data_IF_240161633287
#
_entry.id   IF_240161633287
#
_cell.length_a   1.000
_cell.length_b   1.000
_cell.length_c   1.000
_cell.angle_alpha   90.00
_cell.angle_beta   90.00
_cell.angle_gamma   90.00
#
_symmetry.space_group_name_H-M   'P 1'
#
loop_
_entity.id
_entity.type
_entity.pdbx_description
1 polymer ?
#
# COMPACT_ATOMS: atom_id res chain seq x y z
N UNK A 1 14.06 23.11 -17.28
CA UNK A 1 13.70 23.62 -16.26
C UNK A 1 12.43 23.65 -16.16
N UNK A 2 11.55 23.24 -14.55
CA UNK A 2 10.33 22.79 -15.05
C UNK A 2 8.89 23.43 -15.57
N UNK A 3 8.31 23.05 -16.33
CA UNK A 3 7.43 23.83 -17.07
C UNK A 3 6.16 24.05 -16.03
N UNK A 4 5.08 24.89 -15.80
CA UNK A 4 3.74 24.81 -15.45
C UNK A 4 3.08 23.80 -15.56
N UNK A 5 3.36 23.44 -16.43
CA UNK A 5 2.59 22.26 -17.10
C UNK A 5 2.78 20.93 -16.51
N UNK A 6 4.19 20.49 -16.27
CA UNK A 6 4.89 19.77 -15.52
C UNK A 6 4.14 19.63 -14.42
N UNK A 7 4.05 20.95 -13.77
CA UNK A 7 3.53 20.82 -12.63
C UNK A 7 1.66 20.28 -12.17
N UNK A 8 0.98 21.11 -13.20
CA UNK A 8 -0.08 20.76 -13.14
C UNK A 8 -0.53 19.51 -13.71
N UNK A 9 0.75 18.19 -14.46
CA UNK A 9 0.08 16.68 -14.88
C UNK A 9 0.66 15.95 -13.76
N UNK A 10 1.44 16.19 -13.02
CA UNK A 10 2.01 15.95 -11.79
C UNK A 10 0.59 15.78 -10.93
N UNK A 11 -0.08 16.58 -10.54
CA UNK A 11 -0.84 17.26 -9.43
C UNK A 11 -2.38 15.98 -10.01
N UNK A 12 -2.51 16.56 -10.93
CA UNK A 12 -3.90 15.88 -11.65
C UNK A 12 -3.68 14.08 -11.59
N UNK A 13 -2.12 13.71 -11.93
CA UNK A 13 -2.01 12.32 -11.87
C UNK A 13 -2.04 11.99 -10.35
N UNK A 14 -1.23 12.38 -9.62
CA UNK A 14 -1.21 12.18 -8.18
C UNK A 14 -2.39 12.03 -7.26
N UNK A 15 -3.52 12.90 -7.89
CA UNK A 15 -4.49 12.68 -7.67
C UNK A 15 -5.84 11.74 -7.92
N UNK A 16 -5.44 11.78 -9.24
CA UNK A 16 -6.39 10.34 -10.41
C UNK A 16 -5.93 8.88 -9.47
N UNK A 17 -4.76 8.95 -9.16
CA UNK A 17 -3.61 7.39 -8.77
C UNK A 17 -3.91 7.15 -7.15
N UNK A 18 -4.13 8.28 -6.65
CA UNK A 18 -4.56 7.85 -5.24
C UNK A 18 -5.83 7.72 -4.64
N UNK A 19 -6.71 7.87 -5.80
CA UNK A 19 -8.07 7.43 -5.93
C UNK A 19 -8.01 5.80 -6.41
N UNK A 20 -7.68 5.58 -7.79
CA UNK A 20 -7.49 4.66 -8.30
C UNK A 20 -6.76 3.88 -7.92
N UNK A 21 -5.33 4.09 -7.60
CA UNK A 21 -4.65 3.14 -7.11
C UNK A 21 -4.68 2.42 -5.58
N UNK A 22 -5.05 3.15 -4.73
CA UNK A 22 -5.61 3.20 -3.32
C UNK A 22 -6.81 2.84 -2.26
N UNK A 23 -7.44 4.59 -2.81
CA UNK A 23 -8.55 4.83 -2.20
C UNK A 23 -9.14 3.58 -2.39
N UNK A 24 -9.63 3.32 -3.85
CA UNK A 24 -10.70 2.14 -3.97
C UNK A 24 -10.51 0.69 -3.53
N UNK A 25 -9.44 0.31 -3.29
CA UNK A 25 -8.94 -0.99 -2.84
C UNK A 25 -8.82 -0.72 -1.04
N UNK A 26 -8.95 0.32 -0.60
CA UNK A 26 -9.20 0.82 1.04
C UNK A 26 -10.35 0.46 1.14
N UNK A 27 -11.57 1.38 0.46
CA UNK A 27 -12.71 1.43 0.70
C UNK A 27 -13.27 0.19 0.24
N UNK A 28 -13.38 -0.81 -0.39
CA UNK A 28 -13.63 -2.15 -0.74
C UNK A 28 -13.17 -2.81 0.67
N UNK A 29 -11.74 -3.13 1.00
CA UNK A 29 -11.55 -3.60 2.22
C UNK A 29 -12.06 -3.41 3.87
N UNK A 30 -12.68 -1.77 3.77
CA UNK A 30 -13.22 -1.24 4.73
C UNK A 30 -14.53 -1.24 4.72
N UNK A 31 -15.08 -1.42 3.96
CA UNK A 31 -16.67 -1.93 3.53
C UNK A 31 -16.94 -3.72 3.64
N UNK A 32 -15.88 -4.32 2.98
CA UNK A 32 -15.94 -5.57 2.99
C UNK A 32 -15.67 -6.21 4.36
N UNK A 33 -14.76 -5.93 5.32
CA UNK A 33 -14.83 -6.12 6.32
C UNK A 33 -15.92 -6.14 7.57
N UNK A 34 -16.30 -4.29 7.52
CA UNK A 34 -17.10 -4.28 8.25
C UNK A 34 -18.35 -4.98 7.76
N UNK A 35 -18.58 -5.20 6.59
CA UNK A 35 -20.02 -6.32 6.56
C UNK A 35 -19.88 -7.66 6.75
N UNK A 36 -18.64 -8.11 7.05
CA UNK A 36 -18.10 -9.67 7.38
C UNK A 36 -18.20 -9.85 8.92
N UNK A 37 -17.72 -8.64 9.53
CA UNK A 37 -18.18 -8.39 10.67
C UNK A 37 -19.57 -8.63 11.18
N UNK A 38 -20.04 -7.64 10.80
CA UNK A 38 -21.81 -7.34 10.94
C UNK A 38 -22.35 -8.73 10.92
N UNK A 39 -21.93 -9.79 9.41
CA UNK A 39 -22.71 -11.06 9.23
C UNK A 39 -21.96 -11.69 9.75
N UNK A 40 -20.91 -12.01 10.62
CA UNK A 40 -20.05 -13.13 11.24
C UNK A 40 -20.30 -12.98 12.59
N UNK A 41 -21.52 -11.82 13.15
CA UNK A 41 -20.80 -11.44 14.79
C UNK A 41 -19.92 -11.51 15.24
N UNK A 42 -18.49 -11.12 14.68
CA UNK A 42 -17.20 -11.44 15.36
C UNK A 42 -16.43 -12.36 14.77
N UNK A 43 -17.26 -13.23 14.40
CA UNK A 43 -16.38 -15.07 14.53
C UNK A 43 -15.49 -14.96 13.59
N UNK A 44 -15.20 -14.53 12.16
CA UNK A 44 -14.68 -13.71 11.19
C UNK A 44 -12.92 -13.35 11.78
N UNK A 45 -12.90 -12.31 12.77
CA UNK A 45 -12.04 -11.89 13.61
C UNK A 45 -11.14 -13.39 14.08
N UNK A 46 -11.92 -13.82 15.33
CA UNK A 46 -11.46 -14.63 16.18
C UNK A 46 -10.97 -15.85 15.11
N UNK A 47 -11.72 -16.39 13.54
CA UNK A 47 -11.04 -17.23 13.21
C UNK A 47 -9.15 -16.73 12.22
N UNK A 48 -8.99 -15.39 11.91
CA UNK A 48 -8.00 -15.26 11.81
C UNK A 48 -6.86 -14.91 12.95
N UNK A 49 -7.53 -14.80 14.18
CA UNK A 49 -6.58 -14.51 15.31
C UNK A 49 -5.84 -15.84 15.90
N UNK A 50 -7.14 -17.04 15.66
CA UNK A 50 -6.59 -18.19 15.87
C UNK A 50 -5.90 -18.96 15.01
N UNK A 51 -5.72 -18.39 13.82
CA UNK A 51 -4.83 -18.87 12.63
C UNK A 51 -3.39 -17.97 12.28
N UNK A 52 -3.06 -17.06 13.45
CA UNK A 52 -1.62 -16.44 13.60
C UNK A 52 -0.33 -17.43 12.66
N UNK A 53 -0.19 -18.30 12.73
CA UNK A 53 0.62 -19.25 12.04
C UNK A 53 0.35 -19.17 10.24
N UNK A 54 -0.65 -19.17 9.94
CA UNK A 54 -0.82 -18.89 8.75
C UNK A 54 -1.04 -18.11 8.07
N UNK A 55 -0.64 -16.80 8.47
CA UNK A 55 -0.71 -15.26 8.60
C UNK A 55 0.31 -14.68 7.13
N UNK A 56 1.40 -14.58 7.84
CA UNK A 56 2.68 -14.54 6.99
C UNK A 56 2.63 -14.89 5.61
N UNK A 57 2.36 -16.73 5.78
CA UNK A 57 2.38 -16.89 4.17
C UNK A 57 1.03 -15.78 3.25
N UNK A 58 -0.05 -16.19 3.75
CA UNK A 58 -1.30 -15.46 3.14
C UNK A 58 -1.11 -14.27 2.74
N UNK A 59 -0.08 -13.27 3.82
CA UNK A 59 0.25 -11.86 3.47
C UNK A 59 1.38 -12.15 2.00
N UNK A 60 2.01 -12.83 2.58
CA UNK A 60 3.17 -12.91 1.03
C UNK A 60 2.43 -13.57 -0.49
N UNK A 61 0.97 -14.63 0.13
CA UNK A 61 0.44 -14.72 -1.66
C UNK A 61 -0.44 -13.54 -1.86
N UNK A 62 -0.52 -12.74 -0.79
CA UNK A 62 -1.41 -11.46 -1.61
C UNK A 62 -0.55 -10.06 -1.76
N UNK A 63 0.85 -10.29 -1.38
CA UNK A 63 2.01 -9.36 -1.86
C UNK A 63 2.33 -9.87 -3.27
N UNK A 64 2.42 -11.07 -4.04
CA UNK A 64 2.82 -11.69 -4.83
C UNK A 64 2.18 -11.27 -6.00
N UNK A 65 0.39 -10.77 -5.83
CA UNK A 65 -0.35 -10.31 -6.56
C UNK A 65 0.09 -8.78 -7.17
N UNK A 66 0.32 -8.53 -8.65
CA UNK A 66 0.66 -7.28 -9.57
C UNK A 66 -0.29 -6.52 -9.28
N UNK A 67 0.11 -5.43 -9.47
CA UNK A 67 -0.42 -3.98 -9.11
C UNK A 67 -0.82 -3.55 -7.75
N UNK A 68 0.12 -4.18 -6.73
CA UNK A 68 -0.09 -3.66 -5.34
C UNK A 68 -1.16 -4.29 -4.88
N UNK A 69 -2.59 -4.23 -5.02
CA UNK A 69 -3.87 -4.49 -4.61
C UNK A 69 -3.90 -5.18 -3.33
N UNK A 70 -3.38 -6.51 -3.85
CA UNK A 70 -3.30 -7.64 -2.39
C UNK A 70 -2.28 -6.52 -1.34
N UNK A 71 -1.27 -5.86 -1.62
CA UNK A 71 -0.54 -5.90 -0.17
C UNK A 71 -1.21 -4.53 0.55
N UNK A 72 -2.15 -3.64 -0.62
CA UNK A 72 -3.19 -2.40 0.01
C UNK A 72 -4.21 -2.88 0.93
N UNK A 73 -4.44 -4.26 0.65
CA UNK A 73 -5.59 -5.08 1.27
C UNK A 73 -4.83 -5.36 3.27
N UNK A 74 -4.09 -5.88 3.03
CA UNK A 74 -3.10 -6.15 4.43
C UNK A 74 -2.84 -4.95 5.17
N UNK A 75 -2.56 -3.66 4.97
CA UNK A 75 -2.16 -2.75 5.79
C UNK A 75 -3.37 -2.31 6.66
N UNK A 76 -4.83 -1.90 6.18
CA UNK A 76 -5.73 -1.62 6.44
C UNK A 76 -6.48 -2.87 7.60
N UNK A 77 -5.89 -3.84 7.49
CA UNK A 77 -5.93 -5.30 7.98
C UNK A 77 -4.88 -5.73 9.97
N UNK A 78 -4.04 -4.67 9.21
CA UNK A 78 -2.70 -4.47 10.14
C UNK A 78 -3.11 -3.77 11.52
N UNK A 79 -3.49 -2.49 11.01
CA UNK A 79 -3.98 -1.34 11.51
C UNK A 79 -5.13 -1.73 12.50
N UNK A 80 -6.08 -2.92 12.16
CA UNK A 80 -7.11 -2.73 12.88
C UNK A 80 -6.64 -3.91 13.62
N UNK A 81 -5.40 -4.63 14.41
CA UNK A 81 -5.08 -5.53 15.12
C UNK A 81 -5.44 -6.96 14.37
N UNK A 82 -5.87 -7.42 13.40
CA UNK A 82 -6.08 -8.81 12.88
C UNK A 82 -5.10 -9.22 12.47
N UNK A 83 -4.31 -9.03 11.22
CA UNK A 83 -2.82 -9.54 11.09
C UNK A 83 -1.78 -9.12 11.95
N UNK A 84 -0.98 -10.27 12.34
CA UNK A 84 0.76 -10.05 12.75
C UNK A 84 1.14 -9.00 12.05
N UNK A 85 2.35 -8.35 12.93
CA UNK A 85 3.02 -7.43 12.08
C UNK A 85 4.26 -8.00 11.13
N UNK A 86 4.89 -9.43 11.30
CA UNK A 86 5.22 -10.20 10.51
C UNK A 86 5.02 -10.52 9.36
N UNK A 87 3.02 -10.34 9.32
CA UNK A 87 2.35 -10.67 8.13
C UNK A 87 2.23 -9.54 7.20
N UNK A 88 2.76 -8.10 7.87
CA UNK A 88 2.84 -6.92 7.17
C UNK A 88 4.08 -7.32 6.08
N UNK A 89 5.31 -7.47 7.14
CA UNK A 89 6.82 -7.64 6.74
C UNK A 89 6.61 -8.84 5.49
N UNK A 90 5.80 -9.96 5.88
CA UNK A 90 5.81 -10.67 4.74
C UNK A 90 5.25 -10.23 3.06
N UNK A 91 4.06 -9.66 3.12
CA UNK A 91 3.74 -9.01 2.28
C UNK A 91 4.21 -8.03 1.27
N UNK A 92 5.19 -7.21 2.52
CA UNK A 92 6.20 -6.01 1.79
C UNK A 92 7.03 -7.02 0.96
N UNK A 93 7.68 -7.45 1.73
CA UNK A 93 8.64 -8.14 0.98
C UNK A 93 8.04 -8.79 -0.44
N UNK A 94 7.16 -9.96 -0.61
CA UNK A 94 6.97 -10.13 -1.77
C UNK A 94 6.29 -9.14 -2.92
N UNK A 95 5.93 -8.30 -2.59
CA UNK A 95 5.76 -7.55 -3.17
C UNK A 95 6.11 -6.74 -4.36
N UNK A 96 5.95 -6.73 -5.79
CA UNK A 96 6.80 -5.74 -6.79
C UNK A 96 5.92 -4.62 -7.14
N UNK A 97 4.74 -4.53 -6.72
CA UNK A 97 3.42 -3.33 -7.17
C UNK A 97 3.04 -3.28 -8.86
N UNK A 98 3.42 -2.44 -9.29
CA UNK A 98 3.06 -2.15 -10.32
C UNK A 98 4.13 -2.28 -11.56
N UNK A 99 5.42 -2.46 -10.70
CA UNK A 99 6.78 -2.56 -11.33
C UNK A 99 6.59 -4.14 -11.94
N UNK A 100 6.32 -4.89 -11.36
CA UNK A 100 5.66 -6.61 -11.63
C UNK A 100 5.24 -6.60 -13.48
N UNK A 101 4.21 -5.76 -13.74
CA UNK A 101 4.05 -5.72 -15.29
C UNK A 101 5.56 -5.31 -15.98
N UNK A 102 6.05 -4.26 -16.02
CA UNK A 102 7.22 -4.04 -16.58
C UNK A 102 8.31 -4.90 -16.64
N UNK A 103 8.56 -6.37 -15.65
CA UNK A 103 9.22 -6.96 -15.96
C UNK A 103 8.56 -8.67 -16.63
N UNK A 104 7.20 -8.71 -16.77
CA UNK A 104 6.16 -9.14 -17.54
C UNK A 104 6.31 -9.01 -18.57
N UNK A 105 6.07 -7.62 -18.85
CA UNK A 105 6.66 -6.92 -20.69
C UNK A 105 7.90 -7.53 -21.30
N UNK A 106 8.67 -7.10 -20.51
CA UNK A 106 10.47 -7.58 -20.89
C UNK A 106 10.34 -8.81 -21.30
N UNK A 107 9.77 -9.92 -20.29
CA UNK A 107 9.63 -11.16 -20.26
C UNK A 107 8.85 -11.88 -21.44
N UNK A 108 7.94 -11.10 -21.77
CA UNK A 108 6.72 -11.30 -22.94
C UNK A 108 7.70 -10.70 -24.21
N UNK A 109 8.23 -9.75 -24.34
CA UNK A 109 8.81 -9.14 -25.49
C UNK A 109 10.60 -9.97 -25.83
N UNK A 110 11.06 -10.38 -24.72
CA UNK A 110 12.30 -11.15 -25.01
C UNK A 110 12.46 -12.32 -23.65
N UNK A 111 11.95 -13.78 -24.24
CA UNK A 111 12.19 -14.77 -23.35
C UNK A 111 13.62 -15.09 -22.46
N UNK A 112 14.02 -14.15 -22.91
CA UNK A 112 15.65 -14.22 -21.84
C UNK A 112 15.17 -13.20 -20.41
N UNK A 113 14.22 -12.61 -20.43
CA UNK A 113 13.86 -12.25 -19.26
C UNK A 113 12.63 -13.22 -18.38
N UNK A 114 11.95 -14.39 -19.17
CA UNK A 114 11.73 -15.20 -18.05
C UNK A 114 12.13 -15.82 -17.04
N UNK A 115 13.00 -16.01 -16.89
CA UNK A 115 13.81 -16.66 -15.87
C UNK A 115 14.38 -15.79 -14.65
N UNK A 116 14.60 -14.55 -14.92
CA UNK A 116 14.68 -13.40 -13.57
C UNK A 116 13.82 -13.26 -13.39
N UNK A 117 12.15 -13.04 -13.97
CA UNK A 117 11.07 -12.78 -13.61
C UNK A 117 10.35 -13.57 -12.79
N UNK A 118 10.58 -15.12 -13.16
CA UNK A 118 10.09 -16.01 -12.16
C UNK A 118 11.16 -16.03 -10.70
N UNK A 119 12.17 -15.77 -11.21
CA UNK A 119 13.68 -16.11 -9.90
C UNK A 119 13.10 -15.01 -8.60
N UNK A 120 13.15 -13.80 -9.30
CA UNK A 120 13.05 -12.15 -8.49
C UNK A 120 11.45 -12.86 -7.15
N UNK A 121 10.00 -12.72 -8.12
CA UNK A 121 9.02 -12.90 -7.26
C UNK A 121 9.23 -14.66 -6.58
N UNK A 122 9.72 -15.71 -7.03
CA UNK A 122 10.00 -17.07 -6.61
C UNK A 122 10.78 -16.67 -4.89
N UNK A 123 12.04 -16.11 -4.90
CA UNK A 123 12.63 -15.42 -3.84
C UNK A 123 12.44 -14.30 -3.27
N UNK A 124 11.80 -13.50 -3.24
CA UNK A 124 10.68 -12.03 -2.49
C UNK A 124 9.81 -13.06 -1.76
N UNK A 125 8.91 -14.30 -2.85
CA UNK A 125 7.77 -14.62 -1.86
C UNK A 125 8.80 -16.03 -0.52
N UNK A 126 9.71 -16.49 -0.96
CA UNK A 126 10.64 -17.41 0.32
C UNK A 126 10.94 -16.45 1.04
N UNK A 127 11.77 -15.31 0.91
CA UNK A 127 12.49 -14.22 1.69
C UNK A 127 11.39 -13.77 2.37
N UNK A 128 9.82 -13.01 1.80
CA UNK A 128 9.21 -12.91 2.66
C UNK A 128 8.47 -13.68 3.37
N UNK A 129 7.89 -14.82 3.18
CA UNK A 129 7.15 -15.86 4.22
C UNK A 129 8.49 -16.07 5.59
N UNK A 130 9.40 -16.48 5.18
CA UNK A 130 10.48 -16.84 5.92
C UNK A 130 10.64 -16.05 6.95
N UNK A 131 11.20 -14.35 6.71
CA UNK A 131 11.37 -13.30 7.64
C UNK A 131 9.70 -12.73 7.97
N UNK A 132 8.96 -12.86 7.57
CA UNK A 132 7.80 -12.83 8.15
C UNK A 132 7.38 -13.92 9.36
N UNK A 133 7.90 -14.94 9.32
CA UNK A 133 7.89 -16.05 10.30
C UNK A 133 9.03 -15.65 11.79
N UNK A 134 10.24 -15.09 11.11
CA UNK A 134 11.07 -14.71 12.07
C UNK A 134 10.78 -13.50 12.84
N UNK A 135 10.16 -12.49 12.03
CA UNK A 135 9.31 -11.58 12.64
C UNK A 135 8.87 -11.68 13.91
N UNK A 136 7.95 -12.71 13.79
CA UNK A 136 6.76 -12.67 14.64
C UNK A 136 7.58 -13.86 15.96
N UNK A 137 8.03 -14.99 15.30
CA UNK A 137 9.03 -15.75 16.30
C UNK A 137 9.34 -14.95 17.26
N UNK A 138 10.49 -13.67 17.13
CA UNK A 138 10.95 -12.81 17.31
C UNK A 138 10.39 -12.06 18.88
N UNK A 139 9.18 -12.02 18.21
CA UNK A 139 8.32 -10.93 19.24
C UNK A 139 8.58 -9.43 18.90
N UNK A 140 9.09 -9.05 17.34
CA UNK A 140 9.06 -8.30 16.86
C UNK A 140 8.50 -6.92 16.83
N UNK A 141 8.23 -5.80 17.09
CA UNK A 141 6.89 -5.19 16.94
C UNK A 141 7.24 -3.63 16.91
N UNK A 142 6.15 -2.93 16.06
CA UNK A 142 7.21 -1.59 15.63
C UNK A 142 7.25 -0.60 17.16
N UNK A 143 6.74 -0.80 18.13
CA UNK A 143 6.89 -0.59 19.53
C UNK A 143 8.54 -1.42 20.18
N UNK A 144 8.61 -2.67 20.30
CA UNK A 144 10.00 -3.28 20.10
C UNK A 144 10.62 -3.97 18.98
N UNK A 145 10.98 -3.11 18.29
CA UNK A 145 11.45 -3.47 16.75
C UNK A 145 12.55 -3.86 16.64
N UNK A 146 13.42 -4.11 17.65
CA UNK A 146 14.89 -5.15 17.84
C UNK A 146 14.49 -6.67 18.02
N UNK A 147 13.75 -7.31 18.84
CA UNK A 147 13.17 -7.98 19.42
C UNK A 147 12.64 -7.76 20.45
N UNK A 148 11.96 -8.75 21.65
CA UNK A 148 10.86 -8.70 22.35
C UNK A 148 11.38 -8.53 23.78
N UNK A 149 12.84 -8.42 23.93
CA UNK A 149 13.60 -7.73 24.73
C UNK A 149 14.64 -6.84 24.35
N UNK A 150 13.95 -6.31 23.38
CA UNK A 150 14.72 -4.91 22.78
C UNK A 150 13.93 -3.74 23.88
N UNK A 151 14.70 -2.55 23.38
CA UNK A 151 14.60 -1.01 24.37
C UNK A 151 12.79 -0.85 23.41
N UNK A 152 12.17 -0.43 24.25
CA UNK A 152 10.59 -0.05 23.35
C UNK A 152 10.75 1.52 23.11
N UNK A 153 10.05 1.50 21.80
CA UNK A 153 9.93 2.92 21.21
C UNK A 153 8.63 3.03 21.36
N UNK A 154 8.09 4.43 21.90
CA UNK A 154 6.51 4.62 21.45
C UNK A 154 6.22 3.95 22.23
N UNK A 155 4.75 4.74 23.19
CA UNK A 155 3.56 4.43 23.77
C UNK A 155 2.92 2.91 21.95
N UNK A 156 2.47 1.88 23.08
CA UNK A 156 1.53 1.33 22.59
C UNK A 156 0.28 1.61 22.28
N UNK A 157 -0.27 1.62 21.26
CA UNK A 157 -1.78 2.69 20.47
C UNK A 157 -2.46 1.27 20.40
N UNK A 158 -2.41 -0.07 20.92
CA UNK A 158 -3.33 -0.55 21.25
C UNK A 158 -4.28 -0.78 22.33
N UNK A 159 -5.67 -0.63 22.62
CA UNK A 159 -5.71 -0.62 24.05
C UNK A 159 -5.58 -2.12 24.56
N UNK A 160 -5.29 -2.51 25.58
CA UNK A 160 -5.66 -3.81 26.56
C UNK A 160 -7.11 -3.73 26.21
N UNK A 161 -8.00 -4.68 25.74
CA UNK A 161 -9.07 -5.20 26.29
C UNK A 161 -9.30 -5.30 27.44
N UNK A 162 -9.43 -4.81 28.41
CA UNK A 162 -10.06 -4.97 29.87
C UNK A 162 -11.59 -5.69 29.44
N UNK A 163 -11.54 -6.60 30.18
CA UNK A 163 -12.68 -7.70 30.17
C UNK A 163 -13.09 -7.16 31.38
N UNK A 164 -14.66 -6.46 31.76
CA UNK A 164 -16.03 -6.77 32.58
C UNK A 164 -16.85 -6.02 32.32
N UNK A 165 -16.94 -4.98 31.51
CA UNK A 165 -18.26 -3.73 31.16
C UNK A 165 -18.29 -4.17 29.42
N UNK A 166 -19.81 -4.32 29.12
CA UNK A 166 -20.48 -4.01 27.94
C UNK A 166 -19.81 -2.72 26.97
N UNK A 167 -18.73 -2.64 26.34
CA UNK A 167 -17.87 -1.28 25.73
C UNK A 167 -19.14 -0.54 25.37
N UNK A 168 -19.83 -0.87 24.83
CA UNK A 168 -21.25 -0.18 24.07
C UNK A 168 -21.99 0.96 23.87
N UNK A 169 -21.92 1.29 25.85
CA UNK A 169 -23.03 2.04 26.51
C UNK A 169 -22.16 3.25 26.80
N UNK A 170 -20.95 3.01 26.81
CA UNK A 170 -20.24 4.50 27.67
C UNK A 170 -19.43 5.06 26.06
N UNK A 171 -20.01 4.62 24.76
CA UNK A 171 -19.34 5.85 23.61
C UNK A 171 -19.89 7.05 23.32
N UNK A 172 -19.37 7.73 23.37
CA UNK A 172 -19.51 9.09 22.48
C UNK A 172 -20.26 8.96 21.34
N UNK A 173 -21.90 9.70 21.04
CA UNK A 173 -22.17 9.21 19.55
C UNK A 173 -22.04 10.51 18.93
N UNK A 174 -21.96 10.80 17.63
CA UNK A 174 -22.06 11.28 16.67
C UNK A 174 -23.53 12.67 17.29
N UNK A 175 -22.96 13.97 17.48
CA UNK A 175 -24.39 14.30 17.36
C UNK A 175 -24.51 15.00 16.15
N UNK A 176 -25.77 15.18 15.87
CA UNK A 176 -26.51 15.05 14.70
C UNK A 176 -26.93 16.63 14.30
N UNK A 177 -25.90 17.50 14.52
CA UNK A 177 -26.12 18.94 14.29
C UNK A 177 -24.70 18.92 13.51
N UNK A 178 -24.81 19.99 12.17
CA UNK A 178 -23.55 20.94 11.71
C UNK A 178 -24.02 20.62 9.86
N UNK A 179 -23.35 21.74 9.15
CA UNK A 179 -23.33 21.95 7.79
C UNK A 179 -22.08 20.29 7.40
N UNK A 180 -21.25 20.23 8.05
CA UNK A 180 -20.51 18.96 8.21
C UNK A 180 -21.20 17.05 8.25
N UNK A 181 -22.38 17.40 9.17
CA UNK A 181 -22.85 16.05 9.55
C UNK A 181 -24.38 16.10 8.15
N UNK A 182 -24.45 16.78 7.71
CA UNK A 182 -24.92 17.06 6.31
C UNK A 182 -24.34 16.47 5.32
N UNK A 183 -23.05 17.07 4.99
CA UNK A 183 -22.18 16.79 4.20
C UNK A 183 -21.95 15.46 3.59
N UNK A 184 -21.43 14.70 5.35
CA UNK A 184 -21.46 13.57 5.34
C UNK A 184 -21.83 12.73 4.75
N UNK A 185 -23.47 12.55 5.36
CA UNK A 185 -24.36 12.17 5.61
C UNK A 185 -25.38 11.73 3.73
N UNK A 186 -25.06 12.77 3.15
CA UNK A 186 -25.81 13.16 2.36
C UNK A 186 -24.65 12.87 0.68
N UNK A 187 -23.07 13.03 0.99
CA UNK A 187 -22.60 13.13 -0.09
C UNK A 187 -21.61 11.80 0.10
N UNK A 188 -22.11 10.86 1.15
CA UNK A 188 -21.55 9.02 0.92
C UNK A 188 -21.78 8.17 -0.07
N UNK A 189 -22.87 8.71 -0.71
CA UNK A 189 -23.61 7.93 -1.75
C UNK A 189 -23.23 8.29 -3.03
N UNK A 190 -22.98 9.41 -3.09
CA UNK A 190 -22.34 9.69 -4.51
C UNK A 190 -21.03 9.47 -4.47
N UNK A 191 -19.72 10.06 -3.03
CA UNK A 191 -18.75 8.90 -3.24
C UNK A 191 -18.88 7.75 -3.31
N UNK A 192 -19.69 6.52 -2.40
CA UNK A 192 -19.75 5.09 -2.78
C UNK A 192 -20.28 4.93 -4.56
N UNK A 193 -20.61 5.54 -5.04
CA UNK A 193 -20.93 5.74 -6.36
C UNK A 193 -20.00 6.39 -7.34
N UNK A 194 -19.13 6.68 -6.98
CA UNK A 194 -18.04 7.10 -7.59
C UNK A 194 -17.14 5.91 -7.46
N UNK A 195 -16.45 5.82 -6.02
CA UNK A 195 -15.44 4.80 -5.74
C UNK A 195 -16.33 3.82 -6.03
N UNK A 196 -17.32 2.74 -6.70
CA UNK A 196 -17.86 1.50 -7.39
C UNK A 196 -17.36 1.66 -8.69
N UNK A 197 -17.48 2.96 -9.16
CA UNK A 197 -17.30 3.10 -10.82
C UNK A 197 -15.76 2.68 -10.87
N UNK A 198 -14.96 3.41 -9.96
CA UNK A 198 -13.58 3.46 -9.86
C UNK A 198 -13.25 1.98 -9.57
N UNK A 199 -13.56 1.51 -8.75
CA UNK A 199 -13.21 0.17 -8.35
C UNK A 199 -13.36 -0.84 -9.99
N UNK A 200 -14.53 -0.66 -10.51
CA UNK A 200 -14.26 -1.28 -11.72
C UNK A 200 -13.08 -1.25 -12.94
N UNK A 201 -12.96 0.00 -12.26
CA UNK A 201 -12.01 0.64 -13.64
C UNK A 201 -10.32 0.39 -12.83
N UNK A 202 -10.24 -0.36 -11.70
CA UNK A 202 -9.09 -0.12 -11.09
C UNK A 202 -8.53 -1.82 -11.28
N UNK A 203 -9.54 -2.15 -11.30
CA UNK A 203 -9.94 -3.74 -11.79
C UNK A 203 -9.42 -3.69 -12.93
N UNK A 204 -10.16 -3.13 -14.09
CA UNK A 204 -9.94 -3.31 -15.30
C UNK A 204 -8.18 -2.63 -15.53
N UNK A 205 -7.86 -1.83 -15.37
CA UNK A 205 -6.41 -1.21 -15.24
C UNK A 205 -5.62 -2.26 -14.50
N UNK A 206 -5.77 -3.14 -13.74
CA UNK A 206 -4.86 -4.18 -13.35
C UNK A 206 -4.71 -5.68 -14.51
N UNK A 207 -6.16 -5.51 -14.82
CA UNK A 207 -6.53 -6.75 -15.95
C UNK A 207 -5.53 -6.33 -17.17
N UNK A 208 -5.57 -4.99 -17.76
CA UNK A 208 -5.31 -4.21 -18.64
C UNK A 208 -3.92 -4.26 -18.53
N UNK A 209 -3.21 -4.03 -17.30
CA UNK A 209 -1.50 -3.92 -17.72
C UNK A 209 -0.90 -5.26 -17.12
N UNK A 210 -1.58 -6.25 -16.78
CA UNK A 210 -1.45 -7.58 -16.93
C UNK A 210 -1.29 -8.29 -18.60
N UNK A 211 -1.96 -7.46 -19.18
CA UNK A 211 -2.25 -8.14 -20.42
C UNK A 211 -1.14 -7.64 -21.82
N UNK A 212 -1.02 -6.24 -21.16
CA UNK A 212 0.20 -5.52 -22.20
C UNK A 212 1.02 -4.67 -20.95
N UNK A 213 2.03 -4.62 -20.96
CA UNK A 213 2.99 -4.45 -20.17
C UNK A 213 3.62 -2.71 -20.84
N UNK A 214 3.32 -2.60 -21.61
CA UNK A 214 3.66 -1.15 -21.95
C UNK A 214 2.19 -0.01 -22.20
N UNK A 215 1.24 -0.86 -21.49
CA UNK A 215 -0.29 0.00 -21.44
C UNK A 215 0.23 0.85 -19.93
N UNK A 216 -0.16 2.21 -20.36
CA UNK A 216 0.09 2.93 -19.45
C UNK A 216 -1.35 3.67 -19.54
N UNK A 217 -1.88 4.18 -18.41
CA UNK A 217 -2.77 5.41 -18.54
C UNK A 217 -2.55 6.60 -19.08
N UNK A 218 -2.82 6.93 -19.95
CA UNK A 218 -2.44 8.27 -20.28
C UNK A 218 -3.15 9.51 -19.77
N UNK A 219 -2.47 10.52 -19.27
CA UNK A 219 -3.30 11.98 -18.84
C UNK A 219 -3.98 12.59 -19.68
N UNK A 220 -5.60 12.02 -19.88
CA UNK A 220 -5.95 12.65 -21.38
C UNK A 220 -7.02 13.80 -20.40
N UNK A 221 -7.53 14.67 -20.29
CA UNK A 221 -9.08 15.77 -20.22
C UNK A 221 -10.14 15.40 -20.94
N UNK A 222 -10.11 15.12 -22.10
CA UNK A 222 -11.54 14.60 -22.82
C UNK A 222 -11.96 13.58 -21.94
N UNK A 223 -13.69 13.48 -21.52
CA UNK A 223 -13.80 12.61 -21.43
C UNK A 223 -14.84 11.76 -21.55
N UNK A 224 -14.75 12.02 -23.19
CA UNK A 224 -15.25 10.67 -24.37
C UNK A 224 -14.34 9.78 -24.57
N UNK A 225 -13.43 9.69 -24.19
CA UNK A 225 -12.05 8.87 -24.30
C UNK A 225 -11.99 8.10 -23.02
N UNK A 226 -11.83 6.63 -23.13
CA UNK A 226 -11.93 5.67 -22.30
C UNK A 226 -10.32 6.64 -21.16
N UNK A 227 -9.33 6.63 -21.22
CA UNK A 227 -8.45 7.16 -20.52
C UNK A 227 -8.77 8.44 -19.81
N UNK A 228 -9.42 9.73 -20.84
CA UNK A 228 -10.03 10.35 -20.24
C UNK A 228 -10.97 10.52 -19.43
N UNK A 229 -11.79 9.53 -19.30
CA UNK A 229 -12.99 8.87 -18.71
C UNK A 229 -12.55 8.33 -17.43
N UNK A 230 -11.81 7.72 -17.25
CA UNK A 230 -10.92 7.04 -16.21
C UNK A 230 -10.33 8.67 -15.33
N UNK A 231 -9.39 9.15 -15.79
CA UNK A 231 -8.80 10.45 -15.21
C UNK A 231 -10.21 10.91 -14.43
N UNK A 232 -11.20 11.90 -15.07
CA UNK A 232 -12.01 12.22 -14.30
C UNK A 232 -12.76 11.50 -13.34
N UNK A 233 -12.83 10.00 -13.45
CA UNK A 233 -13.11 9.01 -11.85
C UNK A 233 -12.63 9.62 -11.23
N UNK A 234 -11.00 8.92 -11.00
CA UNK A 234 -10.10 9.68 -10.06
C UNK A 234 -9.94 10.68 -9.75
N UNK A 235 -10.19 11.91 -10.06
CA UNK A 235 -10.31 13.17 -10.24
C UNK A 235 -11.64 13.41 -9.20
N UNK A 236 -12.79 12.86 -9.36
CA UNK A 236 -13.92 13.70 -8.59
C UNK A 236 -13.75 12.43 -7.59
N UNK A 237 -13.37 11.29 -7.39
CA UNK A 237 -13.32 10.67 -6.61
C UNK A 237 -12.30 11.05 -5.62
N UNK A 238 -10.83 11.48 -5.43
CA UNK A 238 -10.14 12.16 -4.78
C UNK A 238 -10.86 13.73 -4.20
N UNK A 239 -11.30 14.27 -5.05
CA UNK A 239 -12.13 15.88 -4.65
C UNK A 239 -13.31 15.95 -3.98
N UNK A 240 -14.08 14.57 -3.82
CA UNK A 240 -15.11 13.93 -3.10
C UNK A 240 -14.25 13.60 -1.75
N UNK A 241 -13.19 12.46 -2.01
CA UNK A 241 -12.53 12.25 -0.45
C UNK A 241 -11.97 13.48 0.28
N UNK A 242 -11.47 14.30 -0.59
CA UNK A 242 -10.98 15.91 0.09
C UNK A 242 -12.18 16.33 0.61
N UNK A 243 -13.14 16.83 0.16
CA UNK A 243 -14.09 17.40 0.56
C UNK A 243 -14.96 16.72 2.06
N UNK A 244 -14.94 15.50 1.61
CA UNK A 244 -15.60 14.69 2.97
C UNK A 244 -14.77 14.75 3.64
N UNK A 245 -13.39 14.73 3.99
CA UNK A 245 -11.81 15.03 5.00
C UNK A 245 -12.64 16.09 5.38
N UNK A 246 -12.18 17.10 4.53
CA UNK A 246 -12.59 18.48 5.30
C UNK A 246 -14.22 18.75 6.00
N UNK A 247 -15.54 18.11 5.87
CA UNK A 247 -16.32 17.89 6.22
C UNK A 247 -16.42 17.79 7.91
N UNK A 248 -14.98 16.47 8.21
CA UNK A 248 -15.51 15.87 9.33
C UNK A 248 -14.65 16.96 10.27
N UNK A 249 -15.54 16.54 12.04
CA UNK A 249 -15.30 17.59 12.73
C UNK A 249 -14.04 17.51 13.66
N UNK A 250 -12.96 16.37 13.76
CA UNK A 250 -12.07 15.74 14.13
C UNK A 250 -10.98 15.10 13.32
N UNK A 251 -9.97 16.16 12.71
CA UNK A 251 -9.05 16.09 11.56
C UNK A 251 -8.21 14.88 12.31
N UNK A 252 -7.95 14.14 13.16
CA UNK A 252 -6.79 14.38 14.15
C UNK A 252 -6.74 13.30 14.96
N UNK A 253 -8.32 12.94 15.38
CA UNK A 253 -8.16 12.22 16.25
C UNK A 253 -9.27 10.75 15.62
N UNK A 254 -8.20 9.35 16.00
CA UNK A 254 -8.81 8.36 15.83
C UNK A 254 -10.00 7.89 16.11
N UNK A 255 -11.33 7.91 15.56
CA UNK A 255 -12.39 7.42 16.11
C UNK A 255 -12.41 5.56 16.51
N UNK A 256 -11.39 5.69 17.04
CA UNK A 256 -11.27 4.20 17.38
C UNK A 256 -12.27 3.41 18.79
N UNK A 257 -12.68 4.94 19.36
CA UNK A 257 -13.86 4.74 20.31
C UNK A 257 -15.26 5.14 20.24
N UNK A 258 -15.30 6.28 19.45
CA UNK A 258 -16.31 7.35 19.61
C UNK A 258 -17.25 6.57 18.58
N UNK A 259 -17.29 5.47 18.07
CA UNK A 259 -18.19 4.69 16.74
C UNK A 259 -18.59 3.25 16.95
N UNK A 260 -18.36 2.60 17.67
CA UNK A 260 -18.61 1.49 17.97
C UNK A 260 -20.30 0.68 17.98
N UNK A 261 -20.80 1.67 18.80
CA UNK A 261 -22.11 1.99 19.49
C UNK A 261 -23.57 2.14 18.00
N UNK A 262 -22.69 2.63 17.16
CA UNK A 262 -23.86 2.68 15.96
C UNK A 262 -23.13 2.04 14.92
N UNK A 263 -21.82 1.38 14.69
CA UNK A 263 -22.06 0.55 13.54
C UNK A 263 -22.55 -1.04 13.82
N UNK A 264 -22.97 -1.81 14.25
CA UNK A 264 -23.86 -2.51 14.82
C UNK A 264 -25.35 -2.32 14.44
N UNK A 265 -25.79 -1.60 14.37
CA UNK A 265 -27.16 -1.39 14.26
C UNK A 265 -27.82 -0.82 12.91
N UNK A 266 -27.01 -0.12 11.95
CA UNK A 266 -27.52 0.87 11.16
C UNK A 266 -26.26 0.70 9.68
N UNK A 267 -26.88 0.19 9.00
CA UNK A 267 -25.67 -0.18 7.48
C UNK A 267 -25.41 0.86 6.73
N UNK A 268 -26.26 2.32 7.04
CA UNK A 268 -26.08 3.19 6.28
C UNK A 268 -24.74 3.80 6.85
N UNK A 269 -25.28 3.97 8.69
CA UNK A 269 -23.98 4.59 9.64
C UNK A 269 -22.40 3.65 9.04
N UNK A 270 -22.52 2.94 8.83
CA UNK A 270 -21.46 1.57 9.03
C UNK A 270 -20.92 2.33 7.07
N UNK A 271 -21.83 2.69 6.54
CA UNK A 271 -21.27 3.33 4.49
C UNK A 271 -20.48 4.22 5.25
N UNK A 272 -21.32 5.59 5.77
CA UNK A 272 -20.83 7.02 5.97
C UNK A 272 -19.30 6.65 6.54
N UNK A 273 -19.11 6.35 7.81
CA UNK A 273 -17.73 6.34 8.78
C UNK A 273 -17.05 5.01 7.31
N UNK A 274 -17.47 3.84 6.51
CA UNK A 274 -16.31 3.70 5.51
C UNK A 274 -15.47 4.66 5.04
N UNK A 275 -16.68 5.24 4.19
CA UNK A 275 -16.39 6.56 3.37
C UNK A 275 -15.71 7.63 3.66
N UNK A 276 -16.05 7.63 5.21
CA UNK A 276 -15.26 9.23 5.87
C UNK A 276 -13.38 8.41 6.56
N UNK A 277 -13.65 7.75 7.08
CA UNK A 277 -12.54 6.61 6.82
C UNK A 277 -11.59 6.51 6.23
N UNK A 278 -12.13 6.19 4.90
CA UNK A 278 -11.45 6.37 3.46
C UNK A 278 -11.32 7.18 2.85
N UNK A 279 -11.79 8.60 3.18
CA UNK A 279 -11.71 10.00 2.75
C UNK A 279 -10.43 10.60 3.87
N UNK A 280 -10.25 10.29 4.54
CA UNK A 280 -8.95 10.56 5.38
C UNK A 280 -7.55 10.05 5.02
N UNK A 281 -8.01 8.47 4.69
CA UNK A 281 -6.85 7.48 3.59
C UNK A 281 -6.36 8.60 2.70
N UNK A 282 -7.20 8.92 1.93
CA UNK A 282 -7.27 9.46 0.98
C UNK A 282 -6.16 10.58 0.88
N UNK A 283 -6.66 11.50 1.63
CA UNK A 283 -5.95 12.66 1.30
C UNK A 283 -4.57 12.37 1.71
N UNK A 284 -4.37 12.18 2.80
CA UNK A 284 -2.90 11.62 2.77
C UNK A 284 -1.69 10.85 2.26
N UNK A 285 -3.01 10.10 0.92
CA UNK A 285 -2.13 8.87 0.01
C UNK A 285 -1.95 10.42 -0.65
N UNK A 286 -2.62 11.21 -1.22
CA UNK A 286 -2.40 12.39 -2.33
C UNK A 286 -1.41 13.15 -2.17
N UNK A 287 -1.65 13.76 -0.62
CA UNK A 287 -0.20 14.15 -0.29
C UNK A 287 1.22 13.38 -0.02
N UNK A 288 0.97 12.43 -0.03
CA UNK A 288 2.53 11.78 -0.23
C UNK A 288 2.55 11.40 -1.68
N UNK A 289 2.04 10.90 -2.72
CA UNK A 289 2.13 10.92 -4.05
C UNK A 289 3.05 12.46 -4.58
N UNK A 290 2.18 13.40 -4.47
CA UNK A 290 2.63 14.69 -4.73
C UNK A 290 4.33 14.83 -4.05
N UNK A 291 4.24 14.56 -2.79
CA UNK A 291 5.64 14.82 -2.29
C UNK A 291 6.46 13.79 -2.67
N UNK A 292 6.01 12.88 -3.35
CA UNK A 292 7.00 11.92 -3.60
C UNK A 292 7.17 12.38 -5.60
N UNK A 293 7.08 12.89 -6.06
CA UNK A 293 6.60 13.13 -7.41
C UNK A 293 7.56 14.77 -7.47
N UNK A 294 6.84 15.22 -6.68
CA UNK A 294 7.98 16.81 -6.70
C UNK A 294 9.07 16.42 -6.90
N UNK A 295 9.58 15.12 -5.51
CA UNK A 295 10.84 15.47 -4.97
C UNK A 295 11.82 14.58 -6.34
N UNK A 296 10.76 13.51 -6.89
CA UNK A 296 11.49 12.92 -8.41
C UNK A 296 11.73 13.84 -8.79
N UNK A 297 11.12 14.93 -9.65
CA UNK A 297 11.00 15.93 -10.12
C UNK A 297 12.06 16.88 -10.14
N UNK A 298 12.19 17.20 -8.68
CA UNK A 298 12.97 18.63 -8.20
C UNK A 298 14.98 17.81 -8.13
N UNK A 299 14.85 16.13 -7.84
CA UNK A 299 16.10 16.03 -7.49
C UNK A 299 16.66 15.61 -8.86
N UNK A 300 16.04 15.24 -10.05
CA UNK A 300 16.74 14.90 -10.87
C UNK A 300 17.25 14.18 -11.41
N UNK A 301 16.99 12.75 -10.37
CA UNK A 301 17.69 11.59 -10.60
C UNK A 301 17.34 10.86 -11.30
N UNK A 302 18.26 10.21 -12.45
CA UNK A 302 18.01 9.44 -14.05
C UNK A 302 18.39 7.91 -14.09
N UNK A 303 17.19 7.44 -14.69
CA UNK A 303 18.07 6.22 -14.34
C UNK A 303 19.83 5.68 -14.98
N UNK A 304 20.29 6.84 -15.39
CA UNK A 304 21.82 6.69 -15.83
C UNK A 304 22.49 6.68 -14.41
N UNK A 305 22.31 7.54 -13.61
CA UNK A 305 22.47 7.52 -11.87
C UNK A 305 23.27 6.11 -11.89
N UNK A 306 21.95 5.30 -11.67
CA UNK A 306 22.37 3.78 -11.46
C UNK A 306 23.11 2.58 -12.18
N UNK A 307 23.46 3.65 -13.09
CA UNK A 307 24.43 2.54 -14.43
C UNK A 307 26.39 2.85 -13.94
N UNK A 308 26.50 4.10 -13.24
CA UNK A 308 27.76 4.22 -12.88
C UNK A 308 28.24 3.03 -11.67
N UNK A 309 27.61 2.67 -11.20
CA UNK A 309 28.06 1.87 -9.40
C UNK A 309 27.01 -0.06 -9.78
N UNK A 310 27.06 -0.39 -11.50
CA UNK A 310 25.72 -1.23 -12.01
C UNK A 310 26.09 -2.96 -11.24
N UNK A 311 27.43 -3.37 -11.02
CA UNK A 311 27.15 -4.65 -10.18
C UNK A 311 28.61 -4.46 -9.22
N UNK A 312 28.14 -5.73 -8.34
CA UNK A 312 29.22 -5.88 -7.12
C UNK A 312 28.10 -5.23 -5.54
N UNK A 313 29.00 -5.15 -4.64
CA UNK A 313 28.41 -4.83 -3.58
C UNK A 313 27.44 -3.39 -3.13
N UNK A 314 28.43 -2.47 -4.07
CA UNK A 314 27.68 -1.16 -3.47
C UNK A 314 26.40 -1.25 -4.60
N UNK A 315 26.24 -1.50 -5.59
CA UNK A 315 25.40 -1.87 -6.22
C UNK A 315 24.08 -2.53 -5.80
N UNK A 316 24.15 -3.24 -5.07
CA UNK A 316 23.28 -3.95 -4.11
C UNK A 316 22.81 -3.39 -3.03
N UNK A 317 23.74 -2.07 -2.59
CA UNK A 317 23.47 -1.68 -1.34
C UNK A 317 22.84 -0.46 -2.03
N UNK A 318 22.77 0.40 -3.25
CA UNK A 318 22.17 1.31 -3.24
C UNK A 318 20.90 1.24 -3.86
N UNK A 319 21.16 -0.16 -4.72
CA UNK A 319 19.73 -0.74 -4.91
C UNK A 319 18.46 -0.79 -3.83
N UNK A 320 19.15 -1.51 -2.76
CA UNK A 320 18.31 -1.61 -1.69
C UNK A 320 17.87 -0.70 -1.28
N UNK A 321 18.43 0.57 -0.52
CA UNK A 321 18.15 2.11 -0.75
C UNK A 321 17.18 2.58 -1.32
N UNK A 322 17.40 2.26 -2.32
CA UNK A 322 16.52 2.95 -3.29
C UNK A 322 15.17 2.55 -3.19
N UNK A 323 15.05 1.06 -2.87
CA UNK A 323 13.74 0.36 -2.24
C UNK A 323 12.91 0.85 -0.90
N UNK A 324 13.66 1.85 -0.07
CA UNK A 324 13.57 2.41 0.86
C UNK A 324 11.84 4.00 0.32
N UNK A 325 12.21 4.28 -0.55
CA UNK A 325 11.85 5.26 -0.53
C UNK A 325 10.54 4.70 -1.54
N UNK A 326 9.39 4.97 -0.32
CA UNK A 326 7.66 4.66 -1.24
C UNK A 326 7.16 4.95 -2.93
N UNK A 327 6.58 3.99 -3.09
CA UNK A 327 5.98 4.00 -4.48
C UNK A 327 6.80 3.00 -5.46
N UNK A 328 5.62 2.70 -6.58
CA UNK A 328 5.95 2.24 -7.54
C UNK A 328 7.46 2.69 -7.99
N UNK A 329 7.37 4.15 -8.62
CA UNK A 329 8.04 4.62 -9.65
C UNK A 329 9.61 4.06 -9.30
N UNK A 330 10.56 4.17 -7.42
CA UNK A 330 11.78 3.85 -8.23
C UNK A 330 12.02 2.31 -8.07
N UNK A 331 10.67 1.60 -8.34
CA UNK A 331 10.99 0.36 -8.30
C UNK A 331 10.58 -0.24 -9.83
N UNK A 332 9.85 0.39 -10.58
CA UNK A 332 9.90 0.79 -12.19
C UNK A 332 11.31 1.10 -12.42
N UNK A 333 11.70 2.30 -12.09
CA UNK A 333 13.24 2.60 -12.94
C UNK A 333 14.49 1.32 -12.49
N UNK A 334 14.24 0.59 -11.38
CA UNK A 334 15.43 -0.67 -10.68
C UNK A 334 14.84 -1.60 -11.73
N UNK A 335 13.71 -1.87 -12.62
CA UNK A 335 13.59 -2.95 -13.14
C UNK A 335 13.92 -2.42 -14.67
N UNK A 336 13.77 -1.32 -14.84
CA UNK A 336 14.30 -0.84 -16.22
C UNK A 336 15.51 -0.68 -16.72
N UNK A 337 16.24 0.18 -15.80
CA UNK A 337 17.50 -0.56 -15.16
C UNK A 337 18.21 -2.17 -15.66
N UNK A 338 17.71 -2.77 -14.79
CA UNK A 338 18.05 -4.46 -15.34
C UNK A 338 17.85 -4.37 -16.84
N UNK A 339 16.80 -4.32 -16.91
CA UNK A 339 16.00 -4.66 -18.48
C UNK A 339 16.75 -4.23 -19.75
N UNK A 340 17.99 -3.28 -19.39
CA UNK A 340 18.74 -2.13 -19.98
C UNK A 340 20.14 -3.01 -19.56
N UNK A 341 20.42 -3.69 -19.09
CA UNK A 341 21.61 -4.41 -18.34
C UNK A 341 22.46 -3.12 -18.01
N UNK A 342 21.74 -2.38 -17.17
CA UNK A 342 22.68 -1.38 -16.33
C UNK A 342 22.60 -1.64 -14.87
N UNK A 343 22.07 -2.79 -14.27
CA UNK A 343 22.17 -3.34 -12.77
C UNK A 343 22.41 -4.48 -12.95
N UNK A 344 22.48 -5.64 -11.81
CA UNK A 344 23.09 -7.04 -12.03
C UNK A 344 22.01 -7.61 -11.07
N UNK A 345 21.58 -8.90 -11.82
CA UNK A 345 20.18 -9.40 -10.94
C UNK A 345 20.02 -9.71 -9.42
N UNK A 346 21.53 -9.52 -8.62
CA UNK A 346 21.65 -9.47 -7.35
C UNK A 346 20.92 -8.01 -6.58
N UNK A 347 21.09 -7.09 -7.47
CA UNK A 347 20.98 -5.39 -7.19
C UNK A 347 19.45 -5.39 -7.53
N UNK A 348 18.74 -6.10 -8.57
CA UNK A 348 17.39 -5.86 -8.55
C UNK A 348 16.55 -7.24 -7.82
N UNK A 349 17.13 -8.23 -7.17
CA UNK A 349 16.56 -8.85 -6.01
C UNK A 349 16.51 -7.96 -4.61
N UNK A 350 17.78 -7.58 -4.51
CA UNK A 350 17.84 -6.42 -2.88
C UNK A 350 16.97 -5.47 -3.06
N UNK A 351 16.70 -4.56 -4.52
CA UNK A 351 15.71 -3.50 -4.76
C UNK A 351 13.77 -4.04 -4.21
N UNK A 352 14.08 -5.24 -5.38
CA UNK A 352 12.59 -6.10 -5.31
C UNK A 352 11.81 -6.78 -3.50
N UNK A 353 12.97 -6.82 -2.54
CA UNK A 353 12.57 -7.31 -1.61
C UNK A 353 12.64 -6.10 -0.83
N UNK A 354 13.73 -5.20 -0.72
CA UNK A 354 13.60 -3.62 -0.05
C UNK A 354 12.43 -3.05 -0.54
N UNK A 355 11.54 -2.71 -1.33
CA UNK A 355 10.42 -2.33 -2.17
C UNK A 355 9.38 -2.14 -1.37
N UNK A 356 8.31 -1.75 -0.49
CA UNK A 356 7.52 -1.45 -0.07
C UNK A 356 5.79 -1.20 -0.99
N UNK A 357 6.61 -0.60 -2.00
CA UNK A 357 5.67 -0.26 -2.79
C UNK A 357 4.23 0.75 -2.80
N UNK A 358 3.11 0.87 -3.28
CA UNK A 358 1.89 2.10 -2.65
C UNK A 358 1.57 1.48 -1.29
N UNK A 359 1.68 0.30 -1.17
CA UNK A 359 1.01 -0.34 0.40
C UNK A 359 1.80 0.13 1.74
N UNK A 360 2.58 0.79 1.37
CA UNK A 360 3.56 1.91 2.51
C UNK A 360 2.57 2.84 2.63
N UNK A 361 1.58 3.60 1.59
CA UNK A 361 1.24 4.98 2.36
C UNK A 361 0.19 4.57 2.94
N UNK A 362 -1.18 3.94 3.09
CA UNK A 362 -1.88 3.46 4.12
C UNK A 362 -1.45 3.31 5.49
N UNK A 363 -0.49 2.54 5.70
CA UNK A 363 0.07 2.27 6.47
C UNK A 363 0.70 3.55 6.99
N UNK A 364 1.51 4.04 6.22
CA UNK A 364 2.20 5.58 7.42
C UNK A 364 1.06 6.04 7.64
N UNK A 365 0.19 6.53 7.25
CA UNK A 365 -0.98 7.14 7.27
C UNK A 365 -1.56 6.52 8.92
N UNK A 366 -1.68 5.32 9.04
CA UNK A 366 -2.46 4.77 10.22
C UNK A 366 -1.43 4.73 11.33
N UNK A 367 -0.44 3.80 11.15
CA UNK A 367 1.12 3.45 11.91
C UNK A 367 1.96 3.95 11.59
N UNK A 368 2.44 5.14 11.56
CA UNK A 368 3.84 5.61 11.50
C UNK A 368 4.82 4.81 11.87
N UNK A 369 4.92 4.57 13.12
CA UNK A 369 6.09 3.76 13.57
C UNK A 369 6.08 2.34 12.86
N UNK A 370 4.82 1.79 12.64
CA UNK A 370 4.91 0.41 12.20
C UNK A 370 5.33 0.83 10.42
N UNK A 371 5.04 1.98 9.89
CA UNK A 371 5.63 2.17 8.34
C UNK A 371 7.12 2.16 8.42
N UNK A 372 7.64 3.12 9.26
CA UNK A 372 9.41 3.33 9.07
C UNK A 372 9.75 1.64 9.80
N UNK A 373 9.37 1.45 11.03
CA UNK A 373 10.07 0.06 10.97
C UNK A 373 9.69 -0.72 10.46
N UNK A 374 9.20 -1.19 9.27
CA UNK A 374 8.74 -1.83 8.08
C UNK A 374 9.62 -1.67 6.93
N UNK A 375 10.10 -0.38 6.49
CA UNK A 375 10.79 -0.25 6.31
C UNK A 375 12.69 -1.11 6.34
N UNK A 376 12.43 -0.77 7.65
CA UNK A 376 13.93 -1.24 8.09
C UNK A 376 14.00 -2.65 7.82
N UNK A 377 12.63 -3.28 8.35
CA UNK A 377 12.45 -4.84 8.30
C UNK A 377 12.71 -5.34 6.94
N UNK A 378 12.04 -4.72 6.27
CA UNK A 378 12.25 -5.25 4.21
C UNK A 378 13.71 -4.93 4.04
N UNK A 379 14.59 -3.74 4.17
CA UNK A 379 15.83 -3.29 3.64
C UNK A 379 16.95 -4.59 4.22
N UNK A 380 16.70 -5.31 5.44
CA UNK A 380 17.95 -6.04 6.20
C UNK A 380 17.88 -7.54 5.60
N UNK A 381 16.56 -8.18 5.21
CA UNK A 381 16.60 -9.29 3.84
C UNK A 381 17.06 -9.11 2.99
N UNK A 382 16.59 -8.03 2.20
CA UNK A 382 16.94 -7.44 1.15
C UNK A 382 18.74 -7.25 0.89
N UNK A 383 19.41 -6.99 1.45
CA UNK A 383 20.85 -6.69 1.44
C UNK A 383 20.94 -8.31 1.69
N UNK A 384 21.09 -9.26 2.71
CA UNK A 384 21.42 -10.61 2.94
C UNK A 384 21.34 -10.98 1.31
N UNK A 385 20.09 -10.82 0.83
CA UNK A 385 19.61 -12.03 -0.10
C UNK A 385 20.64 -11.56 -1.22
N UNK A 386 20.43 -9.92 -1.78
CA UNK A 386 21.42 -9.31 -2.82
C UNK A 386 22.65 -10.00 -2.64
N UNK A 387 23.36 -9.71 -1.44
CA UNK A 387 24.91 -10.04 -0.96
C UNK A 387 25.27 -11.57 -1.25
N UNK A 388 23.86 -12.75 -1.01
CA UNK A 388 23.77 -13.84 -1.53
C UNK A 388 23.90 -14.27 -2.20
N UNK A 389 23.22 -13.81 -3.38
CA UNK A 389 23.15 -13.96 -5.00
C UNK A 389 24.34 -13.26 -5.23
N UNK A 390 25.37 -12.76 -5.18
CA UNK A 390 26.20 -12.00 -5.66
C UNK A 390 27.23 -12.72 -5.56
N UNK A 391 27.53 -13.28 -4.14
CA UNK A 391 28.76 -13.74 -4.05
C UNK A 391 28.49 -15.67 -4.45
N UNK A 392 27.52 -15.72 -4.51
CA UNK A 392 26.68 -17.34 -4.98
C UNK A 392 26.98 -17.39 -6.59
N UNK A 393 27.31 -16.08 -7.32
CA UNK A 393 27.12 -15.63 -8.52
C UNK A 393 26.00 -16.32 -9.08
N UNK A 394 25.53 -15.77 -8.89
CA UNK A 394 23.81 -16.52 -9.29
C UNK A 394 23.28 -14.99 -9.73
N UNK A 395 23.59 -15.06 -11.52
CA UNK A 395 22.96 -13.97 -12.20
C UNK A 395 22.15 -14.71 -13.67
N UNK A 396 20.84 -14.08 -14.09
CA UNK A 396 20.42 -14.40 -15.17
C UNK A 396 19.91 -13.22 -16.09
#
# INVERSE_FOLDING_TARGET
MVSGQDVLDIVVTSMRDAFLAVTVFVAVMVLLFSWLQYATSGRFVEYIQTHKKLQPLIGALMGLTPGCGGAIIMMPMYARGYVTYGTVVATLIATLGDSAFVLIGAAVADSSFIAPMIAVHVISFIVGVSWGYIVDASGTTPSMPLSKFGPKFGEDLIPESDEETSPLEDLSREVPEGIGYKILHQGFLFWWAVTTIGFIFAVLLLVWSGQDADYELKLVYNPLTLDGFITWVGLLGTTLSVILYFAQKNWFADDTEATIGDKLHSMRETMVHAASETAFVTFWVMIAYLVFEFTMLFSGVSEQDMARHGDGFIAVGIAAMIGLIPGCGPQIIAITAYTKEMISFPALAANAISQDGDALFPLLVRHKAASLWATVHTTIPALITGIFLLVAGISF
#
